data_IF_580968793089
#
_entry.id   IF_580968793089
#
_cell.length_a   1.000
_cell.length_b   1.000
_cell.length_c   1.000
_cell.angle_alpha   90.00
_cell.angle_beta   90.00
_cell.angle_gamma   90.00
#
_symmetry.space_group_name_H-M   'P 1'
#
loop_
_entity.id
_entity.type
_entity.pdbx_description
1 polymer ?
#
# COMPACT_ATOMS: atom_id res chain seq x y z
N UNK A 1 -18.80 4.29 -11.35
CA UNK A 1 -17.42 3.73 -11.24
C UNK A 1 -17.47 2.44 -10.90
N UNK A 2 -16.80 1.34 -11.44
CA UNK A 2 -16.69 0.04 -10.72
C UNK A 2 -16.04 -0.30 -9.66
N UNK A 3 -16.06 -1.40 -9.09
CA UNK A 3 -15.00 -1.78 -7.50
C UNK A 3 -14.06 -1.94 -8.10
N UNK A 4 -13.29 -2.36 -8.78
CA UNK A 4 -12.61 -2.64 -9.14
C UNK A 4 -11.92 -1.34 -9.66
N UNK A 5 -12.02 -0.34 -10.13
CA UNK A 5 -12.04 1.00 -10.32
C UNK A 5 -11.85 1.66 -9.51
N UNK A 6 -12.53 1.32 -8.68
CA UNK A 6 -12.59 2.23 -6.56
C UNK A 6 -11.68 1.67 -6.04
N UNK A 7 -11.21 0.26 -6.08
CA UNK A 7 -10.10 -0.38 -5.17
C UNK A 7 -8.90 0.18 -5.80
N UNK A 8 -8.46 0.47 -7.12
CA UNK A 8 -7.47 1.20 -7.89
C UNK A 8 -7.11 2.47 -7.27
N UNK A 9 -8.26 3.54 -7.56
CA UNK A 9 -7.83 4.78 -7.28
C UNK A 9 -7.41 4.64 -5.34
N UNK A 10 -8.04 4.44 -5.12
CA UNK A 10 -7.83 4.12 -3.64
C UNK A 10 -6.69 3.41 -3.32
N UNK A 11 -5.70 2.64 -4.18
CA UNK A 11 -5.02 2.05 -3.92
C UNK A 11 -3.88 2.97 -3.98
N UNK A 12 -3.86 3.39 -5.02
CA UNK A 12 -2.90 4.41 -5.98
C UNK A 12 -3.05 5.97 -5.19
N UNK A 13 -3.93 6.36 -4.16
CA UNK A 13 -4.36 7.88 -3.51
C UNK A 13 -3.32 7.03 -2.23
N UNK A 14 -3.40 6.33 -1.74
CA UNK A 14 -2.53 5.71 -0.61
C UNK A 14 -1.29 5.32 -0.70
N UNK A 15 -0.64 4.95 -1.81
CA UNK A 15 0.63 5.20 -2.16
C UNK A 15 1.31 6.74 -2.34
N UNK A 16 0.58 7.13 -3.18
CA UNK A 16 0.84 8.88 -3.51
C UNK A 16 1.25 9.71 -1.66
N UNK A 17 -0.19 9.37 -1.38
CA UNK A 17 -0.08 9.71 0.17
C UNK A 17 0.86 9.66 1.14
N UNK A 18 1.42 8.39 0.87
CA UNK A 18 2.57 7.57 2.02
C UNK A 18 3.38 8.39 1.31
N UNK A 19 3.84 8.94 -0.17
CA UNK A 19 5.26 9.36 -0.41
C UNK A 19 4.69 10.80 -0.36
N UNK A 20 4.07 11.20 -0.55
CA UNK A 20 3.57 12.49 -0.44
C UNK A 20 4.50 12.95 1.30
N UNK A 21 3.89 11.86 2.22
CA UNK A 21 3.96 12.48 3.40
C UNK A 21 4.98 12.32 3.94
N UNK A 22 6.18 11.79 3.70
CA UNK A 22 7.65 11.38 3.81
C UNK A 22 8.26 12.20 3.26
N UNK A 23 7.52 13.00 2.63
CA UNK A 23 8.75 14.45 2.39
C UNK A 23 8.15 15.31 3.36
N UNK A 24 6.85 15.53 3.57
CA UNK A 24 6.87 16.76 4.65
C UNK A 24 6.76 16.45 5.94
N UNK A 25 6.48 14.83 6.81
CA UNK A 25 6.90 14.80 7.94
C UNK A 25 8.12 13.66 7.69
N UNK A 26 9.26 13.67 8.24
CA UNK A 26 10.74 12.60 8.60
C UNK A 26 10.00 12.36 9.34
N UNK A 27 10.07 10.51 8.51
CA UNK A 27 9.54 9.26 8.69
C UNK A 27 9.78 8.92 10.56
N UNK A 28 9.33 8.42 11.60
CA UNK A 28 9.21 8.51 13.05
C UNK A 28 9.44 7.06 12.97
N UNK A 29 10.69 6.23 13.52
CA UNK A 29 10.73 5.03 13.43
C UNK A 29 9.83 4.38 14.77
N UNK A 30 8.80 3.81 14.36
CA UNK A 30 7.96 3.19 15.80
C UNK A 30 8.45 2.09 16.05
N UNK A 31 9.10 1.84 17.13
CA UNK A 31 10.23 0.69 17.84
C UNK A 31 9.25 -0.07 18.86
N UNK A 32 8.76 -1.54 18.70
CA UNK A 32 8.28 -2.56 19.70
C UNK A 32 8.98 -3.45 19.88
N UNK A 33 9.99 -3.28 20.99
CA UNK A 33 11.12 -4.51 21.75
C UNK A 33 11.75 -3.95 20.78
N UNK A 34 12.63 -3.17 20.41
CA UNK A 34 13.69 -3.34 19.30
C UNK A 34 13.30 -3.71 18.23
N UNK A 35 12.30 -4.20 17.39
CA UNK A 35 11.42 -4.11 16.16
C UNK A 35 11.18 -2.68 15.70
N UNK A 36 11.98 -2.26 14.32
CA UNK A 36 11.20 -1.23 13.97
C UNK A 36 9.87 -1.78 13.11
N UNK A 37 8.74 -1.28 13.42
CA UNK A 37 7.40 -1.33 12.93
C UNK A 37 7.30 -0.56 11.50
N UNK A 38 7.26 -1.17 10.57
CA UNK A 38 7.11 -0.10 9.11
C UNK A 38 5.38 -0.53 8.95
N UNK A 39 4.66 0.45 8.41
CA UNK A 39 3.97 0.66 7.40
C UNK A 39 2.90 -0.72 6.99
N UNK A 40 4.04 -1.72 6.34
CA UNK A 40 3.70 -2.90 5.55
C UNK A 40 2.73 -3.81 6.81
N UNK A 41 3.27 -3.46 8.26
CA UNK A 41 2.85 -4.45 9.42
C UNK A 41 1.29 -3.59 9.56
N UNK A 42 0.93 -2.14 9.11
CA UNK A 42 -0.27 -2.10 9.22
C UNK A 42 -1.45 -2.10 8.10
N UNK A 43 -0.51 -2.33 6.66
CA UNK A 43 -1.28 -2.51 5.79
C UNK A 43 -1.78 -4.03 5.67
N UNK A 44 -0.90 -5.06 5.81
CA UNK A 44 -1.17 -6.32 6.26
C UNK A 44 -2.46 -6.32 7.31
N UNK A 45 -2.69 -5.71 8.43
CA UNK A 45 -3.33 -6.41 9.40
C UNK A 45 -4.72 -5.02 8.78
N UNK A 46 -4.45 -4.16 8.07
CA UNK A 46 -5.49 -3.29 7.30
C UNK A 46 -6.43 -4.40 5.97
N UNK A 47 -5.59 -5.35 5.14
CA UNK A 47 -5.82 -5.23 4.64
C UNK A 47 -6.57 -6.83 4.73
N UNK A 48 -5.58 -7.73 5.90
CA UNK A 48 -6.05 -9.36 6.17
C UNK A 48 -7.73 -8.74 7.47
N UNK A 49 -8.30 -7.82 7.71
CA UNK A 49 -9.67 -7.10 8.54
C UNK A 49 -10.28 -7.18 7.27
N UNK A 50 -10.31 -7.07 6.04
CA UNK A 50 -11.14 -6.63 5.10
C UNK A 50 -11.60 -8.30 4.91
N UNK A 51 -10.65 -9.19 4.65
CA UNK A 51 -11.48 -10.79 4.69
C UNK A 51 -12.35 -11.10 5.97
N UNK A 52 -12.49 -10.32 6.70
CA UNK A 52 -13.77 -10.60 7.76
C UNK A 52 -14.70 -10.58 7.64
N UNK A 53 -15.22 -9.63 6.67
CA UNK A 53 -15.80 -9.07 6.22
C UNK A 53 -16.25 -9.52 4.93
N UNK A 54 -17.57 -10.36 4.37
CA UNK A 54 -17.82 -11.35 3.78
C UNK A 54 -18.64 -10.67 2.23
N UNK A 55 -19.22 -9.62 2.57
CA UNK A 55 -19.50 -9.16 1.62
C UNK A 55 -18.96 -7.71 0.69
N UNK A 56 -18.49 -7.50 -0.57
CA UNK A 56 -18.08 -6.21 -1.07
C UNK A 56 -19.33 -4.91 -0.34
N UNK A 57 -18.75 -4.63 0.65
CA UNK A 57 -19.19 -3.17 1.27
C UNK A 57 -18.04 -2.32 0.54
N UNK A 58 -18.78 -0.55 0.37
CA UNK A 58 -17.74 0.10 0.06
C UNK A 58 -16.38 -0.23 1.43
N UNK A 59 -16.65 -0.77 2.55
CA UNK A 59 -15.56 -0.25 3.43
C UNK A 59 -14.87 -1.37 3.80
N UNK A 60 -15.02 -2.76 2.93
CA UNK A 60 -14.56 -3.62 2.58
C UNK A 60 -13.28 -3.54 1.45
N UNK A 61 -13.60 -2.79 0.48
CA UNK A 61 -12.69 -2.41 -0.94
C UNK A 61 -11.90 -1.24 -0.81
N UNK A 62 -12.25 -0.68 0.36
CA UNK A 62 -11.06 0.28 1.04
C UNK A 62 -10.53 0.29 2.40
N UNK A 63 -10.20 -0.57 2.60
CA UNK A 63 -9.54 -1.57 3.69
C UNK A 63 -8.85 -2.62 3.09
N UNK A 64 -9.30 -3.48 1.90
CA UNK A 64 -8.33 -3.80 1.24
C UNK A 64 -7.27 -3.15 0.55
N UNK A 65 -7.44 -1.68 -0.37
CA UNK A 65 -6.93 -0.97 -1.14
C UNK A 65 -6.17 -0.40 -0.50
N UNK A 66 -6.30 0.25 0.73
CA UNK A 66 -5.81 0.81 1.49
C UNK A 66 -4.45 0.13 2.56
N UNK A 67 -4.87 -0.74 2.57
CA UNK A 67 -3.82 -2.07 3.48
C UNK A 67 -2.78 -2.17 1.81
N UNK A 68 -3.45 -2.79 0.82
CA UNK A 68 -2.57 -3.50 0.08
C UNK A 68 -1.44 -2.11 -0.31
N UNK A 69 -2.23 -1.29 -0.30
CA UNK A 69 -1.35 0.15 -1.00
C UNK A 69 -0.26 0.08 -0.12
N UNK A 70 -0.13 0.44 0.74
CA UNK A 70 0.61 0.50 2.27
C UNK A 70 1.92 -0.73 1.71
N UNK A 71 1.11 -1.89 1.83
CA UNK A 71 1.83 -3.11 1.77
C UNK A 71 3.25 -3.09 0.61
N UNK A 72 2.77 -2.30 -0.24
CA UNK A 72 3.15 -2.24 -1.71
C UNK A 72 4.50 -1.05 -1.53
N UNK A 73 3.86 -0.12 -1.05
CA UNK A 73 4.61 1.20 -0.91
C UNK A 73 5.76 0.50 0.11
N UNK A 74 5.73 -0.49 0.77
CA UNK A 74 6.79 -0.28 1.93
C UNK A 74 7.89 -1.40 1.39
N UNK A 75 7.18 -2.38 0.50
CA UNK A 75 7.88 -3.56 -0.21
C UNK A 75 9.18 -3.19 -0.55
N UNK A 76 8.56 -1.93 -1.90
CA UNK A 76 9.53 -1.59 -3.15
C UNK A 76 10.59 -0.15 -2.46
N UNK A 77 9.90 0.24 -1.13
CA UNK A 77 11.03 0.62 -0.44
C UNK A 77 12.13 0.06 0.27
N UNK A 78 11.52 -0.96 0.67
CA UNK A 78 12.66 -1.74 1.97
C UNK A 78 13.82 -2.59 0.43
N UNK A 79 12.90 -3.09 -0.64
CA UNK A 79 13.58 -4.07 -1.72
C UNK A 79 14.83 -2.84 -2.49
N UNK A 80 14.14 -1.43 -2.38
CA UNK A 80 14.95 -0.61 -3.51
C UNK A 80 16.11 0.62 -3.02
N UNK A 81 15.50 0.38 -2.05
CA UNK A 81 16.12 1.36 -0.93
C UNK A 81 16.94 1.11 0.11
N UNK A 82 16.67 -0.45 0.77
CA UNK A 82 17.00 -0.37 1.61
C UNK A 82 16.43 -0.07 2.71
N UNK A 83 15.34 0.69 3.13
CA UNK A 83 15.20 1.80 4.56
C UNK A 83 15.27 2.87 4.99
N UNK A 84 16.45 3.11 3.94
CA UNK A 84 16.54 4.77 4.03
C UNK A 84 15.36 5.65 3.50
N UNK A 85 15.36 6.52 4.09
CA UNK A 85 14.31 7.68 4.02
C UNK A 85 14.21 8.51 2.67
N UNK A 86 15.53 8.77 2.75
CA UNK A 86 16.38 9.82 1.02
C UNK A 86 16.52 8.90 -0.20
N UNK A 87 16.33 7.39 0.15
CA UNK A 87 15.61 6.52 -1.09
C UNK A 87 14.17 6.13 -1.55
N UNK A 88 13.50 7.00 -0.78
CA UNK A 88 11.80 6.95 -1.13
C UNK A 88 11.92 7.78 -3.03
N UNK A 89 12.66 8.85 -2.67
CA UNK A 89 12.53 9.20 -4.40
C UNK A 89 13.41 9.45 -5.02
N UNK A 90 14.89 7.75 -4.88
CA UNK A 90 15.32 7.72 -5.76
C UNK A 90 14.88 7.01 -7.02
N UNK A 91 15.36 6.75 -7.76
CA UNK A 91 14.94 6.37 -8.91
C UNK A 91 14.43 5.25 -9.35
N UNK A 92 15.35 4.06 -8.32
CA UNK A 92 14.43 2.76 -8.27
C UNK A 92 13.62 2.53 -7.26
N UNK A 93 13.47 2.96 -6.61
CA UNK A 93 12.53 3.11 -5.61
C UNK A 93 10.82 3.55 -6.50
N UNK A 94 10.93 4.75 -7.06
CA UNK A 94 10.08 5.15 -8.37
C UNK A 94 9.59 4.82 -9.32
N UNK A 95 10.33 3.59 -10.04
CA UNK A 95 10.54 2.96 -11.18
C UNK A 95 9.69 1.37 -10.46
N UNK A 96 10.00 1.18 -8.79
CA UNK A 96 9.29 -0.01 -8.73
C UNK A 96 8.09 0.16 -8.01
N UNK A 97 7.91 1.53 -7.69
CA UNK A 97 6.61 2.32 -7.41
C UNK A 97 5.62 2.19 -8.43
N UNK A 98 6.13 2.57 -9.79
CA UNK A 98 5.29 2.45 -11.17
C UNK A 98 5.03 1.29 -11.51
N UNK A 99 5.87 0.51 -11.39
CA UNK A 99 5.57 -1.16 -11.70
C UNK A 99 4.76 -2.00 -10.94
N UNK A 100 4.61 -1.55 -9.63
CA UNK A 100 3.56 -1.70 -8.47
C UNK A 100 2.14 -1.51 -8.62
N UNK A 101 1.88 0.00 -9.63
CA UNK A 101 0.57 0.12 -9.72
C UNK A 101 0.40 -0.56 -10.76
N UNK A 102 1.59 -0.20 -11.68
CA UNK A 102 1.02 -0.79 -13.14
C UNK A 102 0.45 -1.92 -12.74
N UNK A 103 1.31 -3.19 -12.21
CA UNK A 103 0.25 -4.56 -11.73
C UNK A 103 -0.68 -4.36 -10.91
N UNK A 104 -0.91 -3.83 -10.26
CA UNK A 104 -2.38 -3.08 -9.47
C UNK A 104 -3.41 -3.70 -10.33
N UNK A 105 -3.00 -2.22 -11.72
CA UNK A 105 -4.31 -1.88 -12.10
C UNK A 105 -4.57 -3.13 -13.71
N UNK A 106 -3.40 -3.75 -13.21
CA UNK A 106 -3.87 -4.54 -14.81
C UNK A 106 -4.29 -5.95 -14.32
N UNK A 107 -4.29 -6.33 -12.65
CA UNK A 107 -4.91 -7.38 -11.88
C UNK A 107 -5.57 -6.68 -11.00
N UNK A 108 -6.47 -5.43 -11.03
CA UNK A 108 -7.68 -4.95 -10.05
C UNK A 108 -8.75 -5.85 -9.90
N UNK A 109 -9.18 -6.31 -11.19
CA UNK A 109 -10.32 -7.54 -11.61
C UNK A 109 -10.38 -8.52 -10.65
N UNK A 110 -9.12 -8.99 -10.65
CA UNK A 110 -8.77 -10.79 -10.16
C UNK A 110 -8.44 -10.23 -8.78
N UNK A 111 -8.30 -9.21 -7.95
CA UNK A 111 -7.61 -8.86 -6.69
C UNK A 111 -9.44 -8.85 -6.10
N UNK A 112 -10.17 -7.66 -6.75
CA UNK A 112 -11.78 -7.09 -6.08
C UNK A 112 -12.25 -8.46 -6.16
N UNK A 113 -11.94 -9.76 -7.04
CA UNK A 113 -12.90 -10.92 -7.17
C UNK A 113 -12.56 -11.74 -6.45
N UNK A 114 -11.40 -11.83 -5.73
CA UNK A 114 -10.56 -12.90 -4.53
C UNK A 114 -12.10 -12.37 -3.31
N UNK A 115 -11.82 -11.17 -2.86
CA UNK A 115 -12.78 -10.78 -2.38
C UNK A 115 -14.41 -11.64 -2.03
N UNK A 116 -14.79 -11.86 -3.24
CA UNK A 116 -16.29 -12.33 -2.98
C UNK A 116 -16.39 -14.27 -3.19
#
# INVERSE_FOLDING_TARGET
MKNEDLFFLAFFLTILAVRLSVVIVPEVDILFNNIIIHHFWFGLIIAGISFLFTKHTLCTLLLLAVGTGLMMDELIFVLLGAGHDKEYWSIPSLLGVFIGVLAAFLLRRKIVAFLA
#
